data_IF_008827162236
#
_entry.id   IF_008827162236
#
_cell.length_a   1.000
_cell.length_b   1.000
_cell.length_c   1.000
_cell.angle_alpha   90.00
_cell.angle_beta   90.00
_cell.angle_gamma   90.00
#
_symmetry.space_group_name_H-M   'P 1'
#
loop_
_entity.id
_entity.type
_entity.pdbx_description
1 polymer ?
#
# COMPACT_ATOMS: atom_id res chain seq x y z
N UNK A 1 33.57 -6.79 -12.03
CA UNK A 1 32.91 -5.91 -11.41
C UNK A 1 32.75 -4.71 -12.98
N UNK A 2 31.69 -4.38 -13.33
CA UNK A 2 31.34 -3.64 -14.68
C UNK A 2 30.46 -2.34 -13.89
N UNK A 3 31.09 -1.33 -13.82
CA UNK A 3 30.92 -0.39 -13.67
C UNK A 3 29.45 0.43 -14.19
N UNK A 4 29.17 -0.04 -15.61
CA UNK A 4 28.43 0.35 -16.53
C UNK A 4 26.60 -0.65 -15.89
N UNK A 5 26.91 -1.46 -15.40
CA UNK A 5 25.50 -2.78 -14.68
C UNK A 5 25.23 -1.96 -13.43
N UNK A 6 26.52 -1.24 -12.73
CA UNK A 6 26.23 -0.86 -11.52
C UNK A 6 25.90 0.33 -11.78
N UNK A 7 25.61 1.40 -12.75
CA UNK A 7 25.29 2.32 -12.80
C UNK A 7 23.83 2.43 -12.81
N UNK A 8 23.49 1.51 -13.94
CA UNK A 8 22.48 0.59 -14.16
C UNK A 8 21.31 0.68 -13.34
N UNK A 9 21.57 -0.44 -12.20
CA UNK A 9 21.72 -0.37 -11.12
C UNK A 9 21.38 0.64 -9.97
N UNK A 10 22.07 1.54 -9.65
CA UNK A 10 21.98 2.84 -8.87
C UNK A 10 20.70 3.71 -9.57
N UNK A 11 20.61 3.80 -10.78
CA UNK A 11 19.75 4.57 -11.47
C UNK A 11 18.22 4.21 -10.94
N UNK A 12 18.04 2.93 -10.56
CA UNK A 12 17.04 2.36 -10.26
C UNK A 12 16.88 2.39 -8.70
N UNK A 13 17.73 1.84 -7.86
CA UNK A 13 17.84 1.65 -6.41
C UNK A 13 17.98 2.82 -5.97
N UNK A 14 18.26 4.02 -6.39
CA UNK A 14 18.21 5.70 -5.48
C UNK A 14 17.19 5.94 -5.05
N UNK A 15 16.65 6.45 -6.24
CA UNK A 15 14.90 6.75 -6.41
C UNK A 15 14.21 5.92 -5.63
N UNK A 16 14.14 4.54 -5.83
CA UNK A 16 13.42 3.66 -4.70
C UNK A 16 13.70 3.14 -3.29
N UNK A 17 14.58 3.63 -2.71
CA UNK A 17 15.10 4.06 -1.57
C UNK A 17 15.06 5.26 -1.24
N UNK A 18 15.26 6.59 -1.77
CA UNK A 18 14.31 7.38 -1.74
C UNK A 18 12.83 7.91 -1.44
N UNK A 19 12.33 6.96 -2.03
CA UNK A 19 10.61 6.91 -2.22
C UNK A 19 10.47 6.31 -0.50
N UNK A 20 11.13 4.93 -0.02
CA UNK A 20 10.96 4.23 0.46
C UNK A 20 10.99 5.23 2.09
N UNK A 21 12.23 5.55 1.71
CA UNK A 21 12.41 6.70 3.11
C UNK A 21 11.27 7.95 3.49
N UNK A 22 11.24 8.98 2.41
CA UNK A 22 9.95 9.32 2.11
C UNK A 22 8.97 8.94 2.85
N UNK A 23 7.98 7.60 2.64
CA UNK A 23 7.30 7.36 2.74
C UNK A 23 7.29 6.45 4.72
N UNK A 24 8.46 6.29 4.62
CA UNK A 24 8.73 6.15 6.17
C UNK A 24 8.64 7.24 7.18
N UNK A 25 9.08 8.39 7.11
CA UNK A 25 9.16 9.60 7.20
C UNK A 25 7.75 10.13 7.61
N UNK A 26 6.82 10.22 6.36
CA UNK A 26 5.50 10.16 6.42
C UNK A 26 4.63 9.41 7.50
N UNK A 27 4.59 8.45 7.76
CA UNK A 27 4.19 6.97 8.10
C UNK A 27 4.42 7.62 9.82
N UNK A 28 6.10 8.44 10.16
CA UNK A 28 6.34 8.91 11.55
C UNK A 28 5.29 10.18 11.91
N UNK A 29 5.41 11.55 10.69
CA UNK A 29 4.39 12.20 10.88
C UNK A 29 3.00 11.97 11.00
N UNK A 30 2.76 11.15 10.50
CA UNK A 30 1.14 10.65 10.98
C UNK A 30 0.80 10.14 12.36
N UNK A 31 1.99 9.00 12.79
CA UNK A 31 1.99 8.76 13.89
C UNK A 31 1.81 10.09 14.87
N UNK A 32 2.72 10.84 15.15
CA UNK A 32 2.77 12.27 15.47
C UNK A 32 1.75 12.98 15.38
N UNK A 33 0.82 12.99 14.62
CA UNK A 33 -0.78 13.30 14.92
C UNK A 33 -1.94 12.47 15.25
N UNK A 34 -1.37 11.23 15.83
CA UNK A 34 -2.35 10.80 16.47
C UNK A 34 -1.86 10.84 17.84
N UNK A 35 -0.50 10.99 18.32
CA UNK A 35 -0.19 10.84 19.61
C UNK A 35 -0.89 11.98 20.82
N UNK A 36 -1.38 13.00 20.34
CA UNK A 36 -2.30 14.25 21.27
C UNK A 36 -4.04 13.62 21.48
N UNK A 37 -4.10 12.62 20.73
CA UNK A 37 -5.71 11.82 21.37
C UNK A 37 -5.36 11.06 22.30
N UNK A 38 -4.08 10.80 23.07
CA UNK A 38 -3.99 10.38 23.71
C UNK A 38 -3.05 8.95 23.74
N UNK A 39 -2.54 7.82 25.15
CA UNK A 39 -1.68 6.51 24.49
C UNK A 39 -2.70 5.37 24.13
N UNK A 40 -4.24 5.51 24.95
CA UNK A 40 -4.60 4.80 24.10
C UNK A 40 -5.15 4.62 22.96
N UNK A 41 -5.54 5.74 22.25
CA UNK A 41 -6.04 5.86 20.25
C UNK A 41 -4.14 5.38 20.01
N UNK A 42 -3.00 5.74 20.50
CA UNK A 42 -1.85 5.48 19.76
C UNK A 42 -1.41 3.82 19.96
N UNK A 43 -1.90 3.25 21.36
CA UNK A 43 -2.06 1.85 21.39
C UNK A 43 -2.94 1.22 19.72
N UNK A 44 -3.60 1.57 20.15
CA UNK A 44 -5.35 0.82 18.81
C UNK A 44 -4.34 0.98 17.98
N UNK A 45 -4.00 2.39 17.12
CA UNK A 45 -3.55 2.82 16.01
C UNK A 45 -2.21 2.02 15.48
N UNK A 46 -1.10 1.82 16.80
CA UNK A 46 0.32 0.83 16.62
C UNK A 46 -0.54 -0.72 16.37
N UNK A 47 -1.65 -1.09 17.02
CA UNK A 47 -2.16 -2.50 16.78
C UNK A 47 -2.56 -2.34 15.29
N UNK A 48 -3.14 -2.03 14.97
CA UNK A 48 -3.97 -1.76 13.64
C UNK A 48 -2.96 -1.54 12.71
N UNK A 49 -1.80 -0.57 12.65
CA UNK A 49 -0.43 -0.75 11.62
C UNK A 49 0.01 -1.96 11.66
N UNK A 50 0.07 -2.52 12.35
CA UNK A 50 1.08 -4.15 12.48
C UNK A 50 0.23 -5.36 11.46
N UNK A 51 -1.17 -4.81 11.62
CA UNK A 51 -2.32 -5.23 10.57
C UNK A 51 -1.79 -5.27 9.74
N UNK A 52 -1.90 -3.89 9.26
CA UNK A 52 -1.85 -3.44 8.06
C UNK A 52 -0.96 -3.71 6.92
N UNK A 53 0.57 -4.23 8.04
CA UNK A 53 2.28 -4.15 7.34
C UNK A 53 1.71 -5.56 7.16
N UNK A 54 1.19 -6.74 8.16
CA UNK A 54 0.82 -7.67 7.44
C UNK A 54 0.13 -8.22 6.19
N UNK A 55 -0.62 -7.74 6.00
CA UNK A 55 -1.81 -7.71 4.67
C UNK A 55 -0.91 -6.85 3.32
N UNK A 56 -0.24 -5.55 3.65
CA UNK A 56 0.33 -4.98 2.97
C UNK A 56 1.76 -6.39 2.37
N UNK A 57 2.54 -6.42 2.79
CA UNK A 57 3.57 -8.17 3.03
C UNK A 57 3.04 -8.83 1.82
N UNK A 58 1.97 -9.11 1.98
CA UNK A 58 1.33 -10.25 0.91
C UNK A 58 1.46 -9.52 -0.87
N UNK A 59 0.42 -8.40 -0.53
CA UNK A 59 0.61 -7.80 -2.22
C UNK A 59 1.99 -7.43 -2.79
N UNK A 60 2.51 -6.63 -1.56
CA UNK A 60 4.30 -6.64 -1.76
C UNK A 60 5.02 -7.50 -2.48
N UNK A 61 4.51 -8.81 -2.12
CA UNK A 61 5.31 -9.99 -2.46
C UNK A 61 4.61 -10.53 -3.92
N UNK A 62 3.59 -10.50 -4.46
CA UNK A 62 2.77 -10.81 -5.31
C UNK A 62 3.55 -9.83 -6.21
N UNK A 63 3.62 -8.39 -6.17
CA UNK A 63 4.19 -7.66 -7.10
C UNK A 63 5.70 -7.95 -7.30
N UNK A 64 5.95 -8.36 -6.44
CA UNK A 64 7.68 -8.54 -6.41
C UNK A 64 8.14 -9.98 -7.70
N UNK A 65 7.26 -10.57 -7.10
CA UNK A 65 7.02 -12.33 -8.13
C UNK A 65 6.94 -11.77 -9.68
N UNK A 66 5.62 -10.74 -9.74
CA UNK A 66 5.37 -10.34 -11.65
C UNK A 66 6.70 -9.58 -12.20
N UNK A 67 7.38 -8.91 -11.18
CA UNK A 67 8.31 -7.65 -12.08
C UNK A 67 8.96 -8.72 -12.68
N UNK A 68 9.89 -9.39 -12.53
CA UNK A 68 11.12 -9.91 -13.36
C UNK A 68 10.53 -10.96 -14.22
N UNK A 69 9.33 -11.31 -13.67
CA UNK A 69 8.09 -12.21 -14.58
C UNK A 69 7.54 -10.83 -16.31
N UNK A 70 6.99 -10.27 -15.90
CA UNK A 70 7.49 -8.92 -16.80
C UNK A 70 8.50 -9.05 -17.66
N UNK A 71 9.48 -8.14 -16.85
CA UNK A 71 10.58 -8.12 -17.34
C UNK A 71 11.05 -9.27 -18.66
N UNK A 72 11.04 -10.34 -18.01
CA UNK A 72 11.57 -10.96 -19.28
C UNK A 72 10.65 -11.60 -20.23
N UNK A 73 9.38 -11.49 -20.17
CA UNK A 73 8.55 -11.59 -21.38
C UNK A 73 8.84 -10.64 -22.27
N UNK A 74 8.75 -9.91 -21.67
CA UNK A 74 8.76 -7.90 -22.37
C UNK A 74 9.91 -8.45 -23.14
N UNK A 75 11.39 -8.18 -22.28
CA UNK A 75 12.83 -8.57 -23.16
C UNK A 75 12.56 -9.96 -24.53
N UNK A 76 11.66 -11.26 -24.11
CA UNK A 76 12.12 -12.27 -24.86
C UNK A 76 10.51 -11.21 -26.18
N UNK A 77 9.75 -10.37 -25.90
CA UNK A 77 8.88 -10.05 -27.40
C UNK A 77 7.93 -10.77 -26.97
N UNK A 78 7.26 -11.73 -26.07
CA UNK A 78 6.23 -12.44 -26.11
C UNK A 78 4.73 -12.23 -25.02
N UNK A 79 4.53 -11.07 -25.43
CA UNK A 79 3.18 -10.00 -25.11
C UNK A 79 1.95 -10.45 -24.62
N UNK A 80 2.21 -11.55 -25.47
CA UNK A 80 0.72 -12.61 -25.21
C UNK A 80 0.80 -13.18 -23.36
N UNK A 81 2.18 -13.63 -23.21
CA UNK A 81 2.48 -14.47 -22.03
C UNK A 81 2.56 -13.26 -21.19
N UNK A 82 3.48 -12.23 -21.47
CA UNK A 82 2.66 -10.63 -20.46
C UNK A 82 1.10 -10.46 -20.26
N UNK A 83 0.45 -10.56 -20.86
CA UNK A 83 -0.68 -10.23 -20.51
C UNK A 83 -1.34 -11.74 -19.59
N UNK A 84 -1.37 -12.54 -19.99
CA UNK A 84 -1.86 -13.67 -19.13
C UNK A 84 -1.11 -13.87 -18.00
N UNK A 85 0.49 -13.80 -17.49
CA UNK A 85 0.63 -13.61 -16.49
C UNK A 85 0.15 -12.42 -15.26
N UNK A 86 0.38 -11.19 -15.94
CA UNK A 86 -0.50 -10.25 -15.42
C UNK A 86 -1.96 -10.06 -15.01
N UNK A 87 -2.70 -10.78 -15.93
CA UNK A 87 -4.16 -11.19 -15.24
C UNK A 87 -4.27 -12.36 -14.19
N UNK A 88 -3.09 -13.30 -14.30
CA UNK A 88 -3.34 -14.45 -13.49
C UNK A 88 -2.78 -13.47 -11.81
N UNK A 89 -2.24 -12.46 -11.75
CA UNK A 89 -1.97 -11.87 -10.53
C UNK A 89 -2.68 -11.24 -10.07
N UNK A 90 -2.95 -10.55 -11.06
CA UNK A 90 -4.58 -9.79 -10.56
C UNK A 90 -5.73 -10.43 -10.02
N UNK A 91 -6.02 -11.28 -9.95
CA UNK A 91 -7.01 -12.62 -10.19
C UNK A 91 -6.42 -13.11 -8.45
N UNK A 92 -4.70 -13.15 -8.56
CA UNK A 92 -4.74 -13.52 -6.81
C UNK A 92 -4.52 -12.74 -6.34
N UNK A 93 -4.08 -11.49 -6.39
CA UNK A 93 -4.40 -10.48 -5.82
C UNK A 93 -5.71 -9.92 -5.30
N UNK A 94 -6.76 -10.41 -5.97
CA UNK A 94 -8.30 -10.41 -5.74
C UNK A 94 -8.73 -11.10 -4.68
N UNK A 95 -8.43 -12.31 -4.97
CA UNK A 95 -8.55 -13.48 -4.41
C UNK A 95 -8.00 -13.30 -2.67
N UNK A 96 -6.81 -12.86 -2.66
CA UNK A 96 -6.07 -12.27 -1.38
C UNK A 96 -6.50 -11.24 -0.76
N UNK A 97 -7.04 -10.59 -1.46
CA UNK A 97 -7.90 -8.89 -1.08
C UNK A 97 -9.32 -9.48 -0.88
N UNK A 98 -9.79 -10.42 -0.66
CA UNK A 98 -10.94 -11.38 -0.50
C UNK A 98 -11.37 -11.76 0.77
N UNK A 99 -10.10 -12.56 0.91
CA UNK A 99 -9.81 -12.89 1.92
C UNK A 99 -9.54 -12.31 3.18
N UNK A 100 -8.26 -11.15 3.03
CA UNK A 100 -8.11 -10.47 3.72
C UNK A 100 -9.38 -9.42 4.18
N UNK A 101 -9.81 -9.10 3.73
CA UNK A 101 -11.63 -8.64 3.70
C UNK A 101 -12.62 -9.71 4.83
N UNK A 102 -12.34 -10.89 4.57
CA UNK A 102 -13.41 -11.81 5.56
C UNK A 102 -12.42 -12.41 6.72
N UNK A 103 -11.17 -12.22 6.84
CA UNK A 103 -10.30 -12.05 7.87
C UNK A 103 -10.86 -11.11 8.82
N UNK A 104 -10.52 -10.26 8.34
CA UNK A 104 -10.64 -8.68 9.18
C UNK A 104 -12.31 -8.63 9.64
N UNK A 105 -13.43 -8.87 8.58
CA UNK A 105 -14.54 -9.04 9.28
C UNK A 105 -15.22 -9.85 10.42
N UNK A 106 -14.61 -11.26 10.36
CA UNK A 106 -14.91 -11.80 11.24
C UNK A 106 -13.97 -11.57 12.18
N UNK A 107 -12.68 -11.81 12.16
CA UNK A 107 -11.64 -12.07 13.37
C UNK A 107 -11.17 -10.56 14.09
N UNK A 108 -11.75 -9.59 13.44
CA UNK A 108 -11.05 -7.94 14.04
C UNK A 108 -11.46 -8.00 15.52
N UNK A 109 -11.48 -8.56 16.35
CA UNK A 109 -11.90 -8.46 17.85
C UNK A 109 -10.27 -9.24 17.97
N UNK A 110 -10.44 -10.48 17.44
CA UNK A 110 -9.42 -11.70 18.23
C UNK A 110 -8.16 -11.08 17.51
N UNK A 111 -7.84 -10.35 16.37
CA UNK A 111 -6.74 -9.59 16.14
C UNK A 111 -6.43 -8.64 17.05
N UNK A 112 -7.88 -7.42 17.25
CA UNK A 112 -6.90 -6.48 18.28
C UNK A 112 -7.04 -6.79 19.40
N UNK A 113 -7.10 -8.50 19.96
CA UNK A 113 -6.49 -9.03 21.04
C UNK A 113 -5.08 -9.30 21.13
N UNK A 114 -4.83 -10.38 19.85
CA UNK A 114 -3.70 -10.52 20.10
C UNK A 114 -2.52 -9.39 20.36
N UNK A 115 -2.22 -8.14 20.03
CA UNK A 115 -1.40 -6.72 19.38
C UNK A 115 -1.71 -6.11 20.69
N UNK A 116 -3.10 -5.84 21.31
CA UNK A 116 -3.52 -5.42 22.69
C UNK A 116 -3.27 -5.60 23.94
N UNK A 117 -3.92 -7.28 24.40
CA UNK A 117 -3.32 -8.17 24.81
C UNK A 117 -4.55 -7.70 25.90
N UNK A 118 -4.48 -8.28 27.13
CA UNK A 118 -5.50 -8.32 28.28
C UNK A 118 -5.23 -6.91 28.77
N UNK A 119 -4.48 -5.57 28.62
CA UNK A 119 -4.32 -4.60 29.54
C UNK A 119 -4.67 -3.55 28.25
N UNK A 120 -5.34 -4.00 26.86
CA UNK A 120 -6.19 -3.44 26.43
C UNK A 120 -7.45 -2.22 26.60
N UNK A 121 -7.11 -0.87 26.69
CA UNK A 121 -8.72 -0.55 26.99
C UNK A 121 -9.63 -0.37 26.01
N UNK A 122 -10.73 -0.76 26.70
CA UNK A 122 -12.00 -0.29 25.92
C UNK A 122 -11.80 0.59 24.30
N UNK A 123 -11.46 1.45 25.00
CA UNK A 123 -10.97 2.41 23.97
C UNK A 123 -9.96 2.43 22.97
N UNK A 124 -9.01 1.81 22.86
CA UNK A 124 -7.69 1.16 22.26
C UNK A 124 -8.35 -0.10 21.30
N UNK A 125 -8.97 -0.81 21.91
CA UNK A 125 -10.14 -1.48 21.30
C UNK A 125 -10.88 -1.12 20.10
N UNK A 126 -12.04 -0.01 20.86
CA UNK A 126 -12.49 0.74 19.85
C UNK A 126 -11.93 1.33 18.53
N UNK A 127 -10.56 2.31 18.78
CA UNK A 127 -10.00 2.84 17.95
C UNK A 127 -9.37 1.51 16.89
N UNK A 128 -8.86 0.93 17.94
CA UNK A 128 -8.33 -0.15 16.59
C UNK A 128 -9.49 -1.16 15.43
N UNK A 129 -11.12 -1.21 15.93
CA UNK A 129 -11.73 -1.93 15.31
C UNK A 129 -12.47 -1.03 14.64
N UNK A 130 -12.35 0.53 14.59
CA UNK A 130 -13.28 1.31 13.77
C UNK A 130 -11.69 1.53 12.85
N UNK A 131 -10.28 1.91 13.15
CA UNK A 131 -9.34 1.56 11.70
C UNK A 131 -9.81 0.51 11.21
N UNK A 132 -9.63 -0.73 11.36
CA UNK A 132 -9.83 -1.83 10.85
C UNK A 132 -11.11 -2.10 9.96
N UNK A 133 -12.29 -1.46 10.30
CA UNK A 133 -12.97 -1.18 9.61
C UNK A 133 -13.02 0.24 8.12
N UNK A 134 -12.24 0.83 8.16
CA UNK A 134 -11.72 1.61 7.32
C UNK A 134 -10.88 1.17 6.28
N UNK A 135 -10.14 0.22 7.25
CA UNK A 135 -9.16 -0.61 6.49
C UNK A 135 -9.66 -1.87 5.16
N UNK A 136 -10.79 -2.19 5.68
CA UNK A 136 -11.52 -3.14 4.64
C UNK A 136 -11.66 -2.00 3.03
N UNK A 137 -12.48 -1.24 3.38
CA UNK A 137 -12.70 -0.03 1.97
C UNK A 137 -11.42 0.05 1.86
N UNK A 138 -10.16 0.01 2.00
CA UNK A 138 -8.88 0.05 1.14
C UNK A 138 -8.25 -0.92 0.83
N UNK A 139 -8.96 -2.04 0.53
CA UNK A 139 -8.31 -3.57 0.26
C UNK A 139 -7.86 -3.48 -1.26
N UNK A 140 -7.85 -2.25 -1.49
CA UNK A 140 -7.61 -2.12 -3.55
C UNK A 140 -5.65 -2.39 -3.29
N UNK A 141 -5.30 -3.76 -2.81
CA UNK A 141 -4.32 -3.76 -2.87
C UNK A 141 -3.98 -4.42 -4.65
N UNK A 142 -4.70 -4.65 -5.17
CA UNK A 142 -4.74 -4.94 -6.77
C UNK A 142 -4.03 -4.37 -7.03
N UNK A 143 -3.44 -2.65 -7.69
CA UNK A 143 -2.69 -2.71 -8.27
C UNK A 143 -1.14 -1.78 -7.82
N UNK A 144 -0.98 -2.64 -6.61
CA UNK A 144 0.43 -2.40 -6.02
C UNK A 144 1.08 -3.47 -7.40
N UNK A 145 0.92 -4.55 -7.68
CA UNK A 145 2.03 -5.23 -8.67
C UNK A 145 1.94 -4.79 -10.22
N UNK A 146 1.98 -3.34 -10.44
CA UNK A 146 2.38 -3.06 -11.79
C UNK A 146 3.10 -2.29 -12.00
N UNK A 147 4.50 -3.21 -12.45
CA UNK A 147 5.74 -2.86 -11.83
C UNK A 147 6.37 -1.69 -13.28
N UNK A 148 5.57 -0.20 -13.64
CA UNK A 148 5.82 0.72 -13.83
C UNK A 148 6.53 1.73 -12.89
N UNK A 149 8.21 1.61 -12.80
CA UNK A 149 8.77 2.49 -11.67
C UNK A 149 7.99 3.74 -11.59
N UNK A 150 8.14 4.69 -12.69
CA UNK A 150 7.91 6.16 -12.81
C UNK A 150 6.24 6.23 -12.43
N UNK A 151 5.62 5.86 -13.03
CA UNK A 151 3.76 6.32 -12.64
C UNK A 151 3.86 5.50 -11.01
N UNK A 152 4.55 4.55 -10.21
CA UNK A 152 4.65 4.01 -9.22
C UNK A 152 5.29 4.85 -7.97
N UNK A 153 6.22 5.84 -8.61
CA UNK A 153 6.83 6.53 -7.36
C UNK A 153 6.06 8.07 -7.27
N UNK A 154 5.32 7.70 -8.64
CA UNK A 154 4.54 9.62 -8.70
C UNK A 154 3.06 9.22 -7.68
N UNK A 155 2.54 8.13 -7.82
CA UNK A 155 1.40 7.39 -7.03
C UNK A 155 1.85 7.42 -5.47
N UNK A 156 2.70 6.81 -5.59
CA UNK A 156 3.10 6.91 -3.68
C UNK A 156 3.32 8.02 -3.00
N UNK A 157 4.09 8.94 -3.82
CA UNK A 157 3.96 10.56 -3.42
C UNK A 157 2.55 11.30 -3.07
N UNK A 158 1.82 11.09 -4.06
CA UNK A 158 0.62 11.37 -4.23
C UNK A 158 -0.16 11.19 -2.82
N UNK A 159 -0.13 9.57 -2.52
CA UNK A 159 -0.68 8.85 -1.81
C UNK A 159 -0.17 9.30 -0.40
N UNK A 160 1.17 9.72 0.03
CA UNK A 160 1.60 9.89 0.75
C UNK A 160 1.51 11.34 1.25
N UNK A 161 1.06 12.31 0.13
CA UNK A 161 0.79 14.28 -0.06
C UNK A 161 -0.81 13.89 0.54
N UNK A 162 -1.48 12.82 0.24
CA UNK A 162 -3.20 13.02 0.74
C UNK A 162 -3.21 12.74 2.07
N UNK A 163 -2.57 11.27 2.80
CA UNK A 163 -2.68 10.90 3.76
C UNK A 163 -2.05 11.93 5.01
N UNK A 164 -0.91 12.50 4.38
CA UNK A 164 -0.39 13.80 5.68
C UNK A 164 -1.31 14.96 6.04
N UNK A 165 -1.67 15.61 4.13
CA UNK A 165 -2.34 16.45 3.99
C UNK A 165 -4.36 16.71 5.00
N UNK A 166 -4.53 15.58 4.75
CA UNK A 166 -5.57 15.26 5.65
C UNK A 166 -5.39 14.79 7.16
N UNK A 167 -4.44 14.29 7.52
CA UNK A 167 -4.10 14.11 8.94
C UNK A 167 -3.83 15.23 9.63
N UNK A 168 -3.21 16.35 8.90
CA UNK A 168 -2.56 17.56 9.67
C UNK A 168 -3.30 18.53 9.70
N UNK A 169 -4.72 18.34 8.64
CA UNK A 169 -5.51 19.77 8.42
C UNK A 169 -7.03 18.97 9.33
N UNK A 170 -7.45 17.71 8.75
CA UNK A 170 -8.76 17.43 9.46
C UNK A 170 -8.37 16.93 10.33
N UNK A 171 -7.30 16.13 10.68
CA UNK A 171 -7.56 15.08 11.88
C UNK A 171 -7.74 16.02 13.31
N UNK A 172 -6.89 17.55 13.66
CA UNK A 172 -7.13 18.31 14.79
C UNK A 172 -8.41 19.13 14.80
N UNK A 173 -8.86 19.34 13.64
CA UNK A 173 -10.41 19.81 13.36
C UNK A 173 -11.16 18.84 14.13
N UNK A 174 -11.77 17.59 13.55
CA UNK A 174 -12.75 16.84 12.78
C UNK A 174 -12.64 15.59 13.87
N UNK A 175 -11.27 15.52 14.37
CA UNK A 175 -11.12 14.32 15.36
C UNK A 175 -10.33 12.84 14.85
N UNK A 176 -9.76 11.75 15.16
CA UNK A 176 -8.72 10.91 15.01
C UNK A 176 -9.21 9.98 13.74
N UNK A 177 -10.61 10.05 13.52
CA UNK A 177 -11.38 9.40 12.34
C UNK A 177 -10.85 9.66 10.58
N UNK A 178 -10.67 11.09 10.45
CA UNK A 178 -9.71 11.64 9.97
C UNK A 178 -8.69 10.84 9.34
N UNK A 179 -7.20 10.44 10.15
CA UNK A 179 -6.61 9.63 10.15
C UNK A 179 -7.37 8.18 9.40
N UNK A 180 -7.92 7.90 10.03
CA UNK A 180 -8.19 6.19 9.18
C UNK A 180 -9.10 6.82 7.95
N UNK A 181 -9.35 7.54 7.46
CA UNK A 181 -9.99 8.26 6.34
C UNK A 181 -8.79 8.68 4.83
N UNK A 182 -7.88 8.99 5.73
CA UNK A 182 -6.27 9.27 4.85
C UNK A 182 -6.29 8.15 4.02
N UNK A 183 -6.26 6.94 4.47
CA UNK A 183 -5.31 5.93 4.15
C UNK A 183 -6.65 5.34 2.61
N UNK A 184 -7.64 5.53 2.72
CA UNK A 184 -8.04 4.70 1.43
C UNK A 184 -8.58 5.97 0.27
N UNK A 185 -8.53 6.94 0.78
CA UNK A 185 -7.99 8.27 0.04
C UNK A 185 -6.84 8.52 -0.76
N UNK A 186 -5.88 8.03 0.01
CA UNK A 186 -4.62 7.74 -0.92
C UNK A 186 -4.49 6.88 -1.60
N UNK A 187 -4.85 5.96 -1.81
CA UNK A 187 -5.12 4.35 -1.75
C UNK A 187 -5.99 4.37 -3.30
N UNK A 188 -7.11 5.32 -2.90
CA UNK A 188 -7.62 5.34 -4.22
C UNK A 188 -7.18 6.27 -5.26
N UNK A 189 -6.54 7.50 -5.19
CA UNK A 189 -5.55 8.40 -5.78
C UNK A 189 -4.24 7.60 -6.36
N UNK A 190 -3.70 6.40 -5.49
CA UNK A 190 -2.55 5.75 -6.03
C UNK A 190 -3.43 5.33 -7.35
N UNK A 191 -4.58 3.97 -7.17
CA UNK A 191 -4.83 3.18 -8.23
C UNK A 191 -5.29 4.46 -9.18
N UNK A 192 -6.15 5.36 -9.23
CA UNK A 192 -6.37 5.84 -10.95
C UNK A 192 -5.05 6.29 -11.02
N UNK A 193 -4.14 7.15 -10.49
CA UNK A 193 -2.94 7.54 -11.05
C UNK A 193 -2.01 6.22 -11.56
N UNK A 194 -2.18 5.37 -11.33
CA UNK A 194 -1.55 3.71 -11.62
C UNK A 194 -2.13 2.99 -12.57
N UNK A 195 -3.26 3.30 -12.92
CA UNK A 195 -4.11 2.63 -13.73
C UNK A 195 -4.04 3.45 -15.03
N UNK A 196 -4.21 4.67 -15.12
CA UNK A 196 -4.29 5.58 -15.87
C UNK A 196 -2.49 5.53 -16.76
N UNK A 197 -1.90 5.59 -15.46
CA UNK A 197 -0.23 5.48 -16.53
C UNK A 197 -0.52 3.65 -16.77
N UNK A 198 -0.53 2.98 -16.54
CA UNK A 198 -0.69 1.20 -17.22
C UNK A 198 -1.99 1.30 -18.41
N UNK A 199 -2.60 2.09 -18.99
CA UNK A 199 -3.76 1.97 -19.94
C UNK A 199 -2.71 3.55 -20.92
N UNK A 200 -1.62 3.82 -20.82
CA UNK A 200 -0.89 4.75 -21.53
C UNK A 200 0.38 4.08 -21.41
N UNK A 201 0.67 3.56 -20.75
CA UNK A 201 2.34 2.58 -21.14
C UNK A 201 1.75 1.34 -21.84
N UNK A 202 0.49 0.69 -22.02
CA UNK A 202 0.23 -0.89 -22.18
C UNK A 202 0.65 -1.44 -23.74
N UNK A 203 1.94 -2.37 -23.83
CA UNK A 203 2.62 -2.43 -24.75
C UNK A 203 1.47 -2.65 -26.26
N UNK A 204 1.65 -2.00 -27.17
CA UNK A 204 0.54 -2.71 -28.47
C UNK A 204 1.64 -3.48 -29.11
N UNK A 205 0.75 -4.60 -29.58
CA UNK A 205 0.90 -5.85 -30.49
C UNK A 205 2.19 -5.37 -31.49
N UNK A 206 2.72 -4.58 -31.52
CA UNK A 206 3.62 -3.66 -32.70
C UNK A 206 5.21 -3.49 -31.55
N UNK A 207 5.11 -3.77 -30.12
CA UNK A 207 6.34 -3.82 -29.27
C UNK A 207 6.86 -2.36 -29.28
N UNK A 208 6.20 -1.38 -29.60
CA UNK A 208 6.69 0.23 -29.29
C UNK A 208 6.27 0.73 -28.09
N UNK A 209 7.11 0.85 -27.08
CA UNK A 209 6.65 1.29 -26.14
C UNK A 209 6.70 2.57 -26.11
#
# INVERSE_FOLDING_TARGET
FDGRELRSMLRIAVPSVLQQSTVSIGMMIVQAVVNPFGTQALAGYSATMRVENVFSLIFVSIGNAVSPYVSQNLGAKKIERLKKGYHAALVLDLWFAVLAFVVIETLHTQISSLFLGKDGTALAYQVSGDYMRWLKMATDGVLRGLGIMRPFLVANMVNLAIRLSVALICAPRFGIVFVWLAVPAGWLANFLISYVALRKSWPTERGEI
#
